data_IF_439949122289
#
_entry.id   IF_439949122289
#
_cell.length_a   1.000
_cell.length_b   1.000
_cell.length_c   1.000
_cell.angle_alpha   90.00
_cell.angle_beta   90.00
_cell.angle_gamma   90.00
#
_symmetry.space_group_name_H-M   'P 1'
#
loop_
_entity.id
_entity.type
_entity.pdbx_description
1 polymer ?
#
# COMPACT_ATOMS: atom_id res chain seq x y z
N UNK A 1 -18.17 4.42 3.47
CA UNK A 1 -17.30 5.79 2.97
C UNK A 1 -16.00 4.93 2.04
N UNK A 2 -15.29 5.83 1.43
CA UNK A 2 -14.75 5.79 0.36
C UNK A 2 -13.14 6.19 0.53
N UNK A 3 -12.18 5.81 1.33
CA UNK A 3 -10.67 6.85 1.26
C UNK A 3 -10.08 6.47 -0.03
N UNK A 4 -9.55 7.54 -0.67
CA UNK A 4 -8.03 7.48 -1.43
C UNK A 4 -7.26 8.03 -0.64
N UNK A 5 -6.37 7.47 -0.55
CA UNK A 5 -4.73 8.22 0.34
C UNK A 5 -3.13 7.83 -0.62
N UNK A 6 -2.72 8.80 -0.71
CA UNK A 6 -1.44 9.14 -1.04
C UNK A 6 -0.59 9.32 -0.08
N UNK A 7 0.39 8.27 0.16
CA UNK A 7 1.37 8.34 0.95
C UNK A 7 0.97 8.18 2.37
N UNK A 8 -0.09 7.45 3.12
CA UNK A 8 -0.68 7.75 4.44
C UNK A 8 0.26 8.21 5.71
N UNK A 9 1.18 6.81 5.13
CA UNK A 9 2.24 6.69 6.48
C UNK A 9 3.04 7.93 6.52
N UNK A 10 3.50 9.25 5.70
CA UNK A 10 4.18 10.19 5.86
C UNK A 10 3.65 10.81 6.98
N UNK A 11 5.04 11.25 7.34
CA UNK A 11 4.75 12.28 9.07
C UNK A 11 3.81 10.77 10.20
N UNK A 12 3.93 10.51 9.92
CA UNK A 12 3.04 9.27 10.96
C UNK A 12 4.28 8.93 11.53
N UNK A 13 4.29 8.35 12.95
CA UNK A 13 5.19 7.58 13.83
C UNK A 13 4.46 6.14 13.90
N UNK A 14 5.13 5.45 14.52
CA UNK A 14 4.74 3.52 14.95
C UNK A 14 3.53 3.70 15.44
N UNK A 15 3.16 4.21 16.06
CA UNK A 15 1.89 4.53 17.05
C UNK A 15 0.18 4.95 16.03
N UNK A 16 0.90 6.27 15.00
CA UNK A 16 0.06 6.17 14.51
C UNK A 16 -0.35 5.84 13.18
N UNK A 17 0.84 5.06 12.59
CA UNK A 17 0.81 3.80 11.87
C UNK A 17 -0.38 2.49 12.03
N UNK A 18 0.09 2.36 13.31
CA UNK A 18 -0.84 0.75 13.89
C UNK A 18 -2.30 1.78 14.28
N UNK A 19 -2.82 2.65 14.31
CA UNK A 19 -3.72 3.57 14.61
C UNK A 19 -5.07 3.92 13.31
N UNK A 20 -3.88 4.01 12.50
CA UNK A 20 -4.39 3.91 11.02
C UNK A 20 -4.84 2.54 10.22
N UNK A 21 -3.86 1.16 10.83
CA UNK A 21 -4.28 -0.17 10.06
C UNK A 21 -5.34 -0.54 10.97
N UNK A 22 -5.81 -0.14 12.21
CA UNK A 22 -6.60 -1.06 12.78
C UNK A 22 -7.85 0.14 12.37
N UNK A 23 -7.97 1.43 11.85
CA UNK A 23 -9.02 1.88 11.81
C UNK A 23 -9.51 1.25 10.43
N UNK A 24 -8.74 1.27 9.50
CA UNK A 24 -8.88 0.68 8.06
C UNK A 24 -9.71 -0.51 8.08
N UNK A 25 -8.69 -1.35 9.20
CA UNK A 25 -9.21 -3.23 9.24
C UNK A 25 -10.85 -2.62 9.97
N UNK A 26 -10.79 -2.40 10.81
CA UNK A 26 -12.08 -2.08 11.96
C UNK A 26 -13.55 -1.32 11.28
N UNK A 27 -13.40 -0.32 10.04
CA UNK A 27 -13.99 0.27 9.29
C UNK A 27 -15.07 -1.07 8.10
N UNK A 28 -13.95 -1.80 7.80
CA UNK A 28 -14.07 -2.46 6.43
C UNK A 28 -14.13 -1.35 5.17
N UNK A 29 -13.61 -0.54 5.54
CA UNK A 29 -13.65 0.63 4.61
C UNK A 29 -13.19 0.58 3.41
N UNK A 30 -13.53 0.68 2.24
CA UNK A 30 -13.41 0.34 0.69
C UNK A 30 -12.17 1.82 0.84
N UNK A 31 -10.47 1.19 0.52
CA UNK A 31 -9.79 2.55 0.51
C UNK A 31 -9.15 2.09 -0.91
N UNK A 32 -8.31 3.06 -1.67
CA UNK A 32 -7.53 2.93 -2.35
C UNK A 32 -6.70 3.65 -2.07
N UNK A 33 -5.04 2.94 -1.79
CA UNK A 33 -3.82 3.67 -1.24
C UNK A 33 -2.86 3.62 -2.42
N UNK A 34 -2.02 4.41 -1.94
CA UNK A 34 -0.67 4.07 -2.70
C UNK A 34 0.14 4.55 -1.50
N UNK A 35 1.64 3.99 -0.94
CA UNK A 35 2.55 4.12 -0.03
C UNK A 35 3.89 3.57 -1.03
N UNK A 36 5.06 3.74 0.14
CA UNK A 36 6.52 3.50 -1.03
C UNK A 36 6.44 2.32 0.79
N UNK A 37 5.78 2.08 1.46
CA UNK A 37 5.84 2.02 2.54
C UNK A 37 5.56 -0.21 2.28
N UNK A 38 6.38 -0.88 1.76
CA UNK A 38 6.01 -2.03 1.92
C UNK A 38 5.56 -3.15 3.52
N UNK A 39 5.75 -2.62 4.55
CA UNK A 39 5.35 -3.36 5.40
C UNK A 39 3.76 -3.16 5.28
N UNK A 40 3.64 -1.58 5.21
CA UNK A 40 2.04 -1.14 5.33
C UNK A 40 1.26 -1.79 3.99
N UNK A 41 1.51 -1.79 2.87
CA UNK A 41 1.04 -2.39 2.12
C UNK A 41 0.70 -3.74 2.25
N UNK A 42 1.31 -4.76 2.89
CA UNK A 42 1.25 -6.15 3.05
C UNK A 42 0.27 -6.12 4.59
N UNK A 43 0.23 -5.31 5.51
CA UNK A 43 -0.56 -5.36 6.17
C UNK A 43 -2.11 -5.72 5.98
N UNK A 44 -2.43 -4.11 5.17
CA UNK A 44 -4.03 -3.77 4.80
C UNK A 44 -4.14 -3.93 3.56
N UNK A 45 -3.27 -4.53 2.52
CA UNK A 45 -3.79 -4.67 0.81
C UNK A 45 -4.32 -5.88 1.15
N UNK A 46 -5.33 -5.97 0.15
CA UNK A 46 -5.81 -7.34 -0.40
C UNK A 46 -6.53 -7.44 -1.91
N UNK A 47 -6.01 -6.20 -2.52
CA UNK A 47 -5.85 -6.22 -4.00
C UNK A 47 -4.76 -5.56 -4.15
N UNK A 48 -3.89 -6.07 -5.36
CA UNK A 48 -2.64 -5.04 -5.91
C UNK A 48 -2.76 -4.40 -7.35
N UNK A 49 -2.75 -3.16 -7.26
CA UNK A 49 -2.60 -2.77 -8.95
C UNK A 49 -0.88 -1.96 -9.08
N UNK A 50 -0.45 -2.98 -10.07
CA UNK A 50 0.90 -3.16 -10.91
C UNK A 50 0.56 -1.35 -11.62
N UNK A 51 1.28 0.02 -11.38
CA UNK A 51 1.13 0.56 -12.53
C UNK A 51 2.76 0.60 -13.67
N UNK A 52 2.93 0.30 -14.96
CA UNK A 52 4.30 0.04 -15.51
C UNK A 52 4.30 0.76 -16.65
N UNK A 53 4.88 1.65 -17.29
CA UNK A 53 5.07 1.73 -19.08
C UNK A 53 3.52 2.50 -19.03
N UNK A 54 2.73 3.14 -18.71
CA UNK A 54 1.84 4.00 -18.50
C UNK A 54 0.53 3.19 -18.76
N UNK A 55 0.43 1.82 -18.28
CA UNK A 55 -0.30 0.86 -17.77
C UNK A 55 -0.74 0.23 -16.37
N UNK A 56 -1.93 0.42 -15.87
CA UNK A 56 -2.31 -0.16 -14.37
C UNK A 56 -2.88 -1.58 -15.10
N UNK A 57 -2.23 -2.68 -13.80
CA UNK A 57 -2.37 -3.73 -14.10
C UNK A 57 -3.16 -4.46 -12.90
N UNK A 58 -4.03 -5.20 -12.83
CA UNK A 58 -4.01 -6.16 -11.55
C UNK A 58 -3.20 -7.15 -11.48
N UNK A 59 -2.62 -7.70 -9.89
CA UNK A 59 -1.67 -8.36 -9.65
C UNK A 59 -2.04 -9.33 -8.65
N UNK A 60 -1.42 -10.83 -8.55
CA UNK A 60 -1.99 -11.32 -7.36
C UNK A 60 -1.04 -10.90 -6.06
N UNK A 61 -0.02 -10.30 -6.28
CA UNK A 61 0.59 -9.98 -4.98
C UNK A 61 2.14 -8.56 -5.62
N UNK A 62 2.16 -7.72 -4.58
CA UNK A 62 3.09 -6.72 -4.88
C UNK A 62 4.84 -7.31 -4.81
N UNK A 63 4.76 -8.54 -3.90
CA UNK A 63 6.35 -8.77 -3.96
C UNK A 63 7.29 -9.23 -5.56
N UNK A 64 6.39 -9.16 -6.85
CA UNK A 64 7.36 -9.35 -7.95
C UNK A 64 8.06 -8.09 -8.35
N UNK A 65 7.29 -6.91 -7.41
CA UNK A 65 7.30 -5.19 -7.66
C UNK A 65 8.39 -4.95 -6.88
N UNK A 66 8.19 -5.32 -5.85
CA UNK A 66 9.48 -5.55 -4.67
C UNK A 66 10.90 -5.96 -5.21
N UNK A 67 10.89 -7.20 -5.36
CA UNK A 67 11.92 -7.81 -5.91
C UNK A 67 12.56 -7.20 -6.82
N UNK A 68 12.05 -6.63 -8.00
CA UNK A 68 12.50 -5.48 -9.19
C UNK A 68 12.67 -4.32 -8.70
N UNK A 69 12.33 -3.67 -7.73
CA UNK A 69 12.89 -2.45 -7.13
C UNK A 69 13.91 -2.62 -6.40
N UNK A 70 14.22 -3.53 -5.25
CA UNK A 70 15.54 -4.48 -4.80
C UNK A 70 16.53 -4.71 -5.49
N UNK A 71 16.26 -4.87 -6.76
CA UNK A 71 17.72 -5.79 -7.84
C UNK A 71 17.73 -4.55 -8.63
N UNK A 72 16.93 -3.08 -8.86
CA UNK A 72 17.75 -1.83 -9.70
C UNK A 72 18.21 -1.11 -8.64
N UNK A 73 18.06 -1.20 -7.10
CA UNK A 73 19.03 -0.15 -5.96
C UNK A 73 20.02 -0.53 -5.82
N UNK A 74 20.75 -1.33 -6.73
CA UNK A 74 22.42 -2.37 -6.55
C UNK A 74 23.02 -2.13 -7.74
#
# INVERSE_FOLDING_TARGET
NFYLLDEPTNHLDIDGQEALEDELLKHQASCLLASHDRSFIRAIGNRFWLIEKRRLTEVDSPEGFFRSVAATER
#
